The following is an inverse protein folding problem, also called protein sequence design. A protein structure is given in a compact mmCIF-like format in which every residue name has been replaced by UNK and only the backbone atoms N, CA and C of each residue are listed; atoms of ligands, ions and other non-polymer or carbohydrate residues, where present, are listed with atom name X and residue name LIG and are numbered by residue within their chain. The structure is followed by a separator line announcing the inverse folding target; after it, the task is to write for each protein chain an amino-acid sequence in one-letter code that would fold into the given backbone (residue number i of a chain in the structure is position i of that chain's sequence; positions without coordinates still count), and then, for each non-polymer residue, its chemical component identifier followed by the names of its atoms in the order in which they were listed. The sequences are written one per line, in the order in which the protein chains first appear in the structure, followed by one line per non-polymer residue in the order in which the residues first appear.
data_IF_056182594516
#
_entry.id   IF_056182594516
#
_cell.length_a   1.000
_cell.length_b   1.000
_cell.length_c   1.000
_cell.angle_alpha   90.00
_cell.angle_beta   90.00
_cell.angle_gamma   90.00
#
_symmetry.space_group_name_H-M   'P 1'
#
loop_
_entity.id
_entity.type
_entity.pdbx_description
1 polymer ?
#
# COMPACT_ATOMS: atom_id res chain seq x y z
N UNK A 1 3.58 -23.33 17.64
CA UNK A 1 3.34 -22.61 16.41
C UNK A 1 4.02 -21.98 15.35
N UNK A 2 4.50 -22.13 14.46
CA UNK A 2 5.72 -21.71 13.56
C UNK A 2 5.10 -20.13 13.36
N UNK A 3 6.16 -20.02 12.73
CA UNK A 3 6.42 -17.86 11.96
C UNK A 3 5.50 -17.42 11.21
N UNK A 4 4.35 -18.20 10.77
CA UNK A 4 3.31 -18.15 10.03
C UNK A 4 1.88 -17.71 10.40
N UNK A 5 1.94 -19.19 11.47
CA UNK A 5 1.16 -18.99 12.24
C UNK A 5 1.72 -17.80 13.03
N UNK A 6 2.50 -17.55 13.76
CA UNK A 6 2.28 -16.43 14.83
C UNK A 6 2.16 -15.13 14.20
N UNK A 7 2.43 -14.84 12.70
CA UNK A 7 1.92 -13.67 12.18
C UNK A 7 0.29 -13.62 12.04
N UNK A 8 0.02 -14.36 11.35
CA UNK A 8 -1.44 -14.52 11.24
C UNK A 8 -1.88 -14.66 12.78
N UNK A 9 -2.07 -14.83 13.92
CA UNK A 9 -2.18 -15.12 14.94
C UNK A 9 -2.30 -14.03 15.73
N UNK A 10 -1.13 -12.90 15.97
CA UNK A 10 -1.11 -11.91 16.04
C UNK A 10 -1.92 -11.16 15.18
N UNK A 11 -2.06 -11.08 13.97
CA UNK A 11 -2.65 -10.30 12.95
C UNK A 11 -4.05 -9.74 13.27
N UNK A 12 -4.74 -11.59 13.64
CA UNK A 12 -6.16 -11.61 13.83
C UNK A 12 -6.53 -11.17 15.09
N UNK A 13 -5.48 -11.29 16.07
CA UNK A 13 -5.61 -10.87 17.87
C UNK A 13 -6.18 -9.24 17.80
N UNK A 14 -4.99 -8.54 17.03
CA UNK A 14 -4.74 -7.38 16.80
C UNK A 14 -5.70 -6.90 16.41
N UNK A 15 -6.42 -7.22 15.37
CA UNK A 15 -7.63 -6.84 14.20
C UNK A 15 -9.03 -7.22 15.03
N UNK A 16 -8.84 -7.86 16.09
CA UNK A 16 -10.07 -8.46 17.00
C UNK A 16 -10.33 -6.69 18.29
N UNK A 17 -9.08 -6.68 18.85
CA UNK A 17 -8.80 -5.87 19.57
C UNK A 17 -8.96 -4.16 18.87
N UNK A 18 -8.34 -4.13 17.67
CA UNK A 18 -8.42 -2.48 17.24
C UNK A 18 -10.28 -2.18 16.68
N UNK A 19 -10.86 -3.58 16.24
CA UNK A 19 -12.34 -3.33 15.97
C UNK A 19 -12.95 -2.94 17.66
N UNK A 20 -13.03 -3.98 18.33
CA UNK A 20 -13.30 -3.34 19.94
C UNK A 20 -12.87 -2.35 20.45
N UNK A 21 -12.02 -2.00 20.14
CA UNK A 21 -11.13 -0.67 20.74
C UNK A 21 -12.19 0.68 19.87
N UNK A 22 -12.44 0.72 18.68
CA UNK A 22 -13.34 0.95 17.66
C UNK A 22 -14.75 2.13 18.31
N UNK A 23 -14.67 3.63 18.15
CA UNK A 23 -15.42 4.24 18.91
C UNK A 23 -16.58 3.70 18.60
N UNK A 24 -17.89 3.39 19.51
CA UNK A 24 -19.27 3.31 18.80
C UNK A 24 -19.56 4.05 18.17
N UNK A 25 -19.48 4.93 17.72
CA UNK A 25 -19.81 6.23 16.36
C UNK A 25 -19.56 6.64 15.28
N UNK A 26 -18.51 5.67 15.12
CA UNK A 26 -17.35 5.34 13.97
C UNK A 26 -18.36 4.46 13.09
N UNK A 27 -18.54 4.91 11.55
CA UNK A 27 -18.70 4.54 10.73
C UNK A 27 -18.14 4.29 9.64
N UNK A 28 -17.77 3.56 8.65
CA UNK A 28 -16.57 3.36 8.01
C UNK A 28 -17.18 3.74 6.58
N UNK A 29 -18.72 3.50 6.39
CA UNK A 29 -19.13 4.32 5.15
C UNK A 29 -19.20 5.68 5.10
N UNK A 30 -19.47 6.56 6.63
CA UNK A 30 -19.33 7.51 6.45
C UNK A 30 -17.87 8.37 6.39
N UNK A 31 -16.57 7.52 6.88
CA UNK A 31 -15.58 8.23 6.59
C UNK A 31 -15.39 7.63 5.52
N UNK A 32 -15.06 6.72 4.57
CA UNK A 32 -15.34 6.96 2.79
C UNK A 32 -16.05 7.91 2.05
N UNK A 33 -17.34 7.77 2.30
CA UNK A 33 -17.76 8.63 2.11
C UNK A 33 -17.57 10.21 2.11
N UNK A 34 -16.66 10.48 3.41
CA UNK A 34 -15.88 11.79 3.30
C UNK A 34 -15.10 11.76 2.13
N UNK A 35 -14.13 10.82 2.24
CA UNK A 35 -12.90 10.68 1.21
C UNK A 35 -13.71 10.95 0.20
N UNK A 36 -14.38 9.94 -0.51
CA UNK A 36 -14.75 10.30 -2.09
C UNK A 36 -15.86 11.30 -1.94
N UNK A 37 -16.45 11.93 -1.46
CA UNK A 37 -17.26 13.58 -1.65
C UNK A 37 -16.70 14.85 -1.72
N UNK A 38 -15.13 14.58 -0.43
CA UNK A 38 -14.35 16.09 -0.48
C UNK A 38 -13.57 15.47 -1.58
N UNK A 39 -12.95 14.48 -2.50
CA UNK A 39 -11.44 14.55 -3.23
C UNK A 39 -12.53 14.54 -4.49
N UNK A 40 -13.78 14.23 -4.74
CA UNK A 40 -14.63 14.30 -5.86
C UNK A 40 -14.88 15.49 -6.23
N UNK A 41 -15.23 16.46 -5.12
CA UNK A 41 -15.55 17.51 -5.09
C UNK A 41 -14.61 18.83 -5.63
N UNK A 42 -12.99 18.55 -4.91
CA UNK A 42 -12.08 19.11 -5.44
C UNK A 42 -12.00 19.38 -6.99
N UNK A 43 -12.42 17.77 -7.86
CA UNK A 43 -12.02 17.15 -8.64
C UNK A 43 -12.80 17.94 -9.34
N UNK A 44 -14.32 18.26 -9.15
CA UNK A 44 -15.06 19.01 -9.94
C UNK A 44 -15.09 20.55 -9.76
N UNK A 45 -14.50 20.65 -8.87
CA UNK A 45 -14.53 22.34 -8.23
C UNK A 45 -13.05 22.67 -9.63
N UNK A 46 -12.21 22.15 -9.26
CA UNK A 46 -11.44 22.43 -9.78
C UNK A 46 -11.50 22.68 -12.06
N UNK A 47 -12.39 21.42 -11.92
CA UNK A 47 -12.60 21.33 -13.78
C UNK A 47 -13.41 22.03 -13.76
N UNK A 48 -14.47 22.66 -13.26
CA UNK A 48 -15.36 23.97 -13.27
C UNK A 48 -15.02 24.89 -13.35
N UNK A 49 -13.83 25.22 -13.07
CA UNK A 49 -13.00 26.63 -13.57
C UNK A 49 -12.59 26.41 -14.70
N UNK A 50 -12.20 25.51 -15.53
CA UNK A 50 -11.30 25.46 -16.54
C UNK A 50 -12.16 26.04 -17.90
N UNK A 51 -11.86 26.93 -18.39
CA UNK A 51 -11.89 28.01 -19.43
C UNK A 51 -11.06 27.52 -20.78
N UNK A 52 -11.17 27.33 -22.33
CA UNK A 52 -10.41 27.56 -23.30
C UNK A 52 -9.31 26.63 -23.45
N UNK A 53 -8.97 25.51 -22.50
CA UNK A 53 -7.78 24.97 -21.98
C UNK A 53 -7.35 24.84 -23.59
N UNK A 54 -5.92 24.38 -23.49
CA UNK A 54 -4.83 23.87 -24.56
C UNK A 54 -4.31 22.61 -24.32
N UNK A 55 -4.24 21.97 -25.40
CA UNK A 55 -3.95 20.65 -25.23
C UNK A 55 -1.89 20.99 -24.15
N UNK A 56 -1.22 21.95 -24.42
CA UNK A 56 -0.01 22.01 -23.77
C UNK A 56 0.02 21.76 -22.14
N UNK A 57 -0.84 22.80 -21.68
CA UNK A 57 -1.36 22.60 -20.17
C UNK A 57 -1.93 21.09 -20.29
N UNK A 58 -3.03 20.66 -20.76
CA UNK A 58 -2.91 18.95 -20.19
C UNK A 58 -1.52 18.27 -20.27
N UNK A 59 -0.64 18.89 -21.32
CA UNK A 59 0.32 17.60 -21.19
C UNK A 59 1.14 17.93 -20.39
N UNK A 60 2.02 19.30 -20.01
CA UNK A 60 2.60 19.84 -19.60
C UNK A 60 2.76 20.58 -18.25
N UNK A 61 1.11 20.04 -17.62
CA UNK A 61 1.11 19.86 -16.19
C UNK A 61 0.80 18.75 -15.92
N UNK A 62 -0.39 17.71 -16.60
CA UNK A 62 -0.36 16.78 -15.98
C UNK A 62 0.89 15.61 -15.65
N UNK A 63 1.64 15.62 -16.76
CA UNK A 63 2.29 14.24 -16.75
C UNK A 63 3.64 14.94 -15.71
N UNK A 64 3.84 16.13 -15.69
CA UNK A 64 4.98 16.20 -14.28
C UNK A 64 4.56 16.21 -12.88
N UNK A 65 3.25 16.75 -12.56
CA UNK A 65 2.50 16.47 -11.52
C UNK A 65 2.07 15.30 -11.60
N UNK A 66 1.81 14.31 -12.30
CA UNK A 66 1.64 12.37 -12.16
C UNK A 66 3.04 12.04 -11.91
N UNK A 67 4.27 12.13 -12.42
CA UNK A 67 5.38 12.16 -11.96
C UNK A 67 5.75 12.16 -10.42
N UNK A 68 5.86 13.68 -10.63
CA UNK A 68 5.98 14.24 -9.19
C UNK A 68 5.00 13.39 -8.12
N UNK A 69 4.13 13.37 -7.95
CA UNK A 69 2.96 12.28 -7.54
C UNK A 69 3.56 11.21 -7.42
N UNK A 70 3.41 10.45 -8.01
CA UNK A 70 4.21 8.96 -7.84
C UNK A 70 5.81 9.05 -7.18
N UNK A 71 6.70 10.30 -7.09
CA UNK A 71 7.63 10.15 -6.41
C UNK A 71 7.26 10.13 -4.94
N UNK A 72 6.35 11.76 -4.51
CA UNK A 72 5.77 11.80 -3.70
C UNK A 72 5.66 10.60 -2.90
N UNK A 73 4.37 9.99 -3.37
CA UNK A 73 3.96 8.45 -3.16
C UNK A 73 5.30 7.63 -2.52
N UNK A 74 6.07 7.40 -3.23
CA UNK A 74 7.46 6.36 -2.64
C UNK A 74 8.08 6.99 -1.91
N UNK A 75 8.41 8.01 -1.95
CA UNK A 75 8.87 8.87 -0.85
C UNK A 75 8.38 9.17 0.35
N UNK A 76 6.77 9.44 0.50
CA UNK A 76 6.26 9.16 1.68
C UNK A 76 5.97 8.20 1.94
N UNK A 77 5.95 6.90 1.70
CA UNK A 77 5.96 5.91 2.04
C UNK A 77 7.23 5.18 2.45
N UNK A 78 7.89 5.17 1.82
CA UNK A 78 9.70 4.89 2.23
C UNK A 78 10.00 5.48 3.42
N UNK A 79 10.08 7.09 3.24
CA UNK A 79 10.67 7.50 4.14
C UNK A 79 10.03 8.45 5.50
N UNK A 80 8.85 8.41 4.90
CA UNK A 80 7.72 8.91 5.86
C UNK A 80 7.29 8.00 7.07
N UNK A 81 6.81 6.95 6.31
CA UNK A 81 5.43 5.76 6.70
C UNK A 81 6.14 4.64 7.11
N UNK A 82 7.56 4.43 6.30
CA UNK A 82 8.28 3.07 6.87
C UNK A 82 9.91 3.46 7.67
N UNK A 83 9.95 4.94 7.95
CA UNK A 83 10.94 5.16 8.64
C UNK A 83 10.77 5.06 10.41
N UNK A 84 11.51 4.40 11.39
CA UNK A 84 11.27 4.69 12.58
C UNK A 84 11.64 6.08 13.20
N UNK A 85 12.78 6.71 11.89
CA UNK A 85 13.34 8.03 12.24
C UNK A 85 12.68 8.83 11.49
N UNK A 86 11.05 8.85 11.08
CA UNK A 86 10.37 9.86 10.64
C UNK A 86 10.15 10.91 11.58
N UNK A 87 10.25 11.97 11.02
CA UNK A 87 9.77 13.28 11.77
C UNK A 87 8.22 13.06 11.94
N UNK A 88 7.29 12.38 11.62
CA UNK A 88 6.14 12.53 11.36
C UNK A 88 5.31 11.11 11.87
N UNK A 89 6.37 10.85 13.54
CA UNK A 89 6.26 9.53 14.11
C UNK A 89 4.55 8.94 14.28
N UNK A 90 3.55 9.65 14.58
CA UNK A 90 2.35 9.58 14.10
C UNK A 90 1.73 8.40 13.26
N UNK A 91 1.65 9.13 11.58
CA UNK A 91 2.20 8.38 10.67
C UNK A 91 2.94 7.41 10.21
N UNK A 92 4.16 7.17 10.31
CA UNK A 92 4.85 5.92 11.06
C UNK A 92 3.86 5.09 11.82
N UNK A 93 3.92 5.48 13.28
CA UNK A 93 3.09 3.99 13.98
C UNK A 93 1.56 4.10 13.62
N UNK A 94 1.44 4.91 13.05
CA UNK A 94 -0.72 4.18 12.02
C UNK A 94 -0.04 3.51 11.34
N UNK A 95 0.96 3.69 10.31
CA UNK A 95 1.08 3.11 8.93
C UNK A 95 1.46 1.33 9.53
N UNK A 96 2.95 1.27 10.14
CA UNK A 96 3.96 0.09 10.36
C UNK A 96 2.72 -0.40 11.63
N UNK A 97 2.70 0.22 13.15
CA UNK A 97 1.95 -0.68 14.04
C UNK A 97 0.59 -0.64 14.00
N UNK A 98 -0.30 -0.25 13.02
CA UNK A 98 -1.60 -0.18 12.41
C UNK A 98 -1.89 -0.66 11.85
N UNK A 99 -1.92 -0.55 10.27
CA UNK A 99 -1.48 -0.50 8.88
C UNK A 99 -1.05 -2.43 8.68
N UNK A 100 -0.14 -2.29 8.98
CA UNK A 100 0.79 -3.51 8.63
C UNK A 100 0.94 -4.34 9.83
N UNK A 101 0.37 -4.44 10.65
CA UNK A 101 -0.56 -5.22 12.17
C UNK A 101 -1.68 -5.77 11.89
N UNK A 102 -2.25 -4.86 12.03
CA UNK A 102 -3.77 -5.47 11.09
C UNK A 102 -3.56 -6.38 9.81
N UNK A 103 -2.87 -5.55 9.07
CA UNK A 103 -3.26 -6.09 7.69
C UNK A 103 -1.36 -7.20 6.86
N UNK A 104 -1.78 -8.10 6.82
CA UNK A 104 -0.40 -9.24 6.76
C UNK A 104 -0.41 -9.47 5.79
N UNK A 105 0.74 -10.30 5.18
CA UNK A 105 0.81 -10.74 3.68
C UNK A 105 -0.13 -12.27 3.25
N UNK A 106 -0.36 -12.93 4.57
CA UNK A 106 -1.24 -13.81 4.86
C UNK A 106 -2.61 -13.60 5.50
N UNK A 107 -2.84 -12.34 5.64
CA UNK A 107 -3.96 -11.94 6.37
C UNK A 107 -4.34 -10.20 5.65
N UNK A 108 -4.55 -10.47 4.96
CA UNK A 108 -4.56 -8.59 3.93
C UNK A 108 -6.05 -8.29 3.78
N UNK A 109 -7.29 -9.29 3.30
CA UNK A 109 -8.34 -8.87 3.11
C UNK A 109 -9.10 -8.06 4.55
N UNK A 110 -9.73 -7.41 3.79
CA UNK A 110 -10.76 -6.68 5.40
C UNK A 110 -12.52 -7.35 5.29
N UNK A 111 -12.61 -7.17 6.79
CA UNK A 111 -14.10 -7.49 6.67
C UNK A 111 -15.02 -6.05 7.13
N UNK A 112 -15.56 -6.09 6.11
CA UNK A 112 -16.64 -5.22 6.85
C UNK A 112 -15.85 -3.32 7.36
N UNK A 113 -16.99 -2.68 7.53
CA UNK A 113 -16.92 -1.15 7.45
C UNK A 113 -16.09 -0.83 8.64
N UNK A 114 -15.86 -1.74 9.78
CA UNK A 114 -14.90 -0.76 10.83
C UNK A 114 -13.51 -1.18 10.43
N UNK A 115 -13.03 -2.20 10.16
CA UNK A 115 -12.05 -2.22 9.44
C UNK A 115 -11.44 -1.52 8.59
N UNK A 116 -12.26 -0.89 8.01
CA UNK A 116 -11.65 0.49 7.07
C UNK A 116 -10.77 1.72 7.61
N UNK A 117 -11.26 1.81 9.28
CA UNK A 117 -10.28 2.55 9.75
C UNK A 117 -9.12 2.22 9.97
N UNK A 118 -8.54 0.86 9.87
CA UNK A 118 -7.14 0.48 9.62
C UNK A 118 -6.19 0.40 8.28
N UNK A 119 -7.41 0.15 7.35
CA UNK A 119 -7.09 0.34 5.77
C UNK A 119 -7.02 1.85 5.29
N UNK A 120 -7.73 2.54 5.59
CA UNK A 120 -8.03 4.02 4.47
C UNK A 120 -7.07 5.25 5.21
N UNK A 121 -6.71 6.11 4.43
CA UNK A 121 -6.20 6.75 5.45
C UNK A 121 -6.79 7.73 6.22
N UNK A 122 -6.30 8.39 7.44
CA UNK A 122 -7.45 9.56 8.04
C UNK A 122 -8.37 10.15 7.13
N UNK A 123 -9.59 10.55 7.83
CA UNK A 123 -10.39 11.66 6.99
C UNK A 123 -10.04 12.83 7.11
N UNK A 124 -9.48 13.03 8.02
CA UNK A 124 -8.45 14.42 7.20
C UNK A 124 -7.55 14.27 6.51
N UNK A 125 -7.18 13.60 5.93
CA UNK A 125 -5.82 13.34 5.28
C UNK A 125 -6.33 13.57 3.57
N UNK A 126 -6.90 13.86 2.75
CA UNK A 126 -7.52 14.27 1.98
C UNK A 126 -7.46 15.45 1.97
N UNK A 127 -7.61 16.30 2.57
CA UNK A 127 -7.76 17.78 2.86
C UNK A 127 -6.27 18.15 3.11
N UNK A 128 -5.38 17.67 3.94
CA UNK A 128 -4.00 17.83 4.18
C UNK A 128 -3.39 17.55 2.91
N UNK A 129 -3.52 16.70 2.31
CA UNK A 129 -3.21 16.38 0.91
C UNK A 129 -3.54 17.23 -0.28
N UNK A 130 -4.34 17.83 -0.78
CA UNK A 130 -4.96 19.34 -0.84
C UNK A 130 -4.27 20.20 -0.65
N UNK A 131 -4.34 20.86 0.65
CA UNK A 131 -3.74 21.27 1.27
C UNK A 131 -2.09 21.39 1.21
N UNK A 132 -1.08 20.39 1.03
CA UNK A 132 0.00 20.01 0.28
C UNK A 132 0.16 20.34 -1.22
N UNK A 133 -0.68 19.92 -2.09
CA UNK A 133 -0.48 20.11 -3.50
C UNK A 133 -1.14 21.77 -4.03
N UNK A 134 -1.25 22.55 -2.75
CA UNK A 134 -2.30 23.87 -3.47
C UNK A 134 -1.07 25.09 -3.52
N UNK A 135 0.19 24.94 -3.01
CA UNK A 135 1.28 25.79 -2.94
C UNK A 135 2.07 25.73 -4.67
N UNK A 136 1.87 24.37 -5.02
CA UNK A 136 2.43 24.27 -6.35
C UNK A 136 1.38 24.00 -7.43
N UNK A 137 0.45 24.57 -7.40
CA UNK A 137 -1.27 24.17 -7.91
C UNK A 137 -0.89 25.96 -7.91
N UNK A 138 -0.67 26.52 -6.87
CA UNK A 138 -0.68 28.25 -7.03
C UNK A 138 0.40 29.09 -8.18
N UNK A 139 1.61 27.84 -7.53
CA UNK A 139 2.81 28.72 -8.37
C UNK A 139 2.49 28.54 -9.91
N UNK A 140 2.18 27.29 -10.22
CA UNK A 140 2.49 26.74 -11.76
C UNK A 140 0.66 27.54 -12.30
N UNK A 141 -0.17 28.12 -11.64
CA UNK A 141 -1.23 28.83 -12.02
C UNK A 141 -0.97 30.47 -12.03
N UNK A 142 0.39 30.60 -11.23
CA UNK A 142 0.55 32.29 -11.67
C UNK A 142 1.68 32.27 -12.35
N UNK A 143 2.31 31.55 -12.84
CA UNK A 143 3.56 31.62 -13.77
C UNK A 143 2.79 30.92 -14.84
N UNK A 144 1.54 30.24 -15.47
CA UNK A 144 1.17 30.00 -16.60
C UNK A 144 0.07 30.61 -16.91
N UNK A 145 -1.16 30.21 -16.44
CA UNK A 145 -2.54 30.32 -16.48
C UNK A 145 -3.43 29.66 -15.48
N UNK A 146 -4.46 31.01 -15.22
CA UNK A 146 -5.07 29.98 -14.27
C UNK A 146 -5.69 28.63 -14.17
N UNK A 147 -5.82 28.11 -15.82
CA UNK A 147 -6.15 26.78 -16.35
C UNK A 147 -4.76 25.87 -16.08
N UNK A 148 -3.71 26.33 -15.69
CA UNK A 148 -2.67 24.88 -15.67
C UNK A 148 -2.45 25.08 -13.89
N UNK A 149 -3.17 26.14 -13.33
CA UNK A 149 -2.80 25.70 -11.57
C UNK A 149 -4.01 24.71 -11.29
N UNK A 150 -5.59 25.27 -11.75
CA UNK A 150 -6.49 23.85 -11.81
C UNK A 150 -6.15 23.13 -12.28
N UNK A 151 -5.40 22.75 -13.61
CA UNK A 151 -4.81 21.13 -13.82
C UNK A 151 -4.17 20.69 -12.71
N UNK A 152 -3.02 21.32 -12.62
CA UNK A 152 -2.21 20.71 -11.25
C UNK A 152 -2.73 20.47 -10.16
N UNK A 153 -4.07 21.13 -9.42
CA UNK A 153 -4.43 20.49 -8.13
C UNK A 153 -5.56 19.63 -8.40
N UNK A 154 -5.92 19.34 -9.66
CA UNK A 154 -7.13 18.59 -9.92
C UNK A 154 -6.57 17.30 -10.15
N UNK A 155 -5.03 17.14 -11.07
CA UNK A 155 -4.00 16.07 -11.01
C UNK A 155 -3.53 15.07 -9.86
N UNK A 156 -3.34 16.30 -9.22
CA UNK A 156 -3.29 15.51 -7.78
C UNK A 156 -4.20 15.17 -6.57
N UNK A 157 -5.24 15.96 -6.58
CA UNK A 157 -6.65 15.55 -6.39
C UNK A 157 -7.15 14.17 -6.87
N UNK A 158 -6.84 13.82 -8.05
CA UNK A 158 -7.25 12.62 -8.77
C UNK A 158 -6.52 11.77 -8.50
N UNK A 159 -4.74 11.93 -8.09
CA UNK A 159 -3.98 10.91 -7.94
C UNK A 159 -4.25 10.40 -6.69
N UNK A 160 -4.68 11.44 -5.42
CA UNK A 160 -4.99 10.94 -4.44
C UNK A 160 -6.00 9.80 -3.86
N UNK A 161 -7.35 10.00 -4.93
CA UNK A 161 -8.15 9.32 -5.31
C UNK A 161 -7.59 7.55 -5.56
N UNK A 162 -7.19 7.77 -6.88
CA UNK A 162 -6.42 6.47 -7.58
C UNK A 162 -5.72 5.94 -6.44
N UNK A 163 -4.91 6.62 -5.58
CA UNK A 163 -3.77 6.11 -4.48
C UNK A 163 -5.14 5.29 -3.42
N UNK A 164 -5.68 5.88 -3.08
CA UNK A 164 -6.76 5.18 -1.77
C UNK A 164 -7.32 4.22 -2.58
N UNK A 165 -7.99 4.60 -3.92
CA UNK A 165 -8.88 3.15 -4.93
C UNK A 165 -7.86 2.37 -4.98
N UNK A 166 -6.55 1.95 -5.23
CA UNK A 166 -5.83 1.19 -5.64
C UNK A 166 -4.92 0.52 -4.63
N UNK A 167 -4.69 0.91 -3.33
CA UNK A 167 -4.56 0.41 -1.98
C UNK A 167 -5.95 -0.55 -1.64
N UNK A 168 -6.77 0.53 -1.54
CA UNK A 168 -8.61 -0.76 -1.30
C UNK A 168 -8.43 -1.90 -1.89
N UNK A 169 -8.21 -2.03 -3.00
CA UNK A 169 -8.72 -2.69 -4.03
C UNK A 169 -7.28 -3.80 -3.56
N UNK A 170 -6.19 -3.62 -3.52
CA UNK A 170 -4.87 -4.45 -2.98
C UNK A 170 -5.45 -4.88 -1.51
N UNK A 171 -5.85 -4.38 -0.63
CA UNK A 171 -6.97 -5.55 0.37
C UNK A 171 -8.11 -5.97 0.39
N UNK A 172 -8.64 -6.20 -1.29
CA UNK A 172 -9.74 -6.93 -1.27
C UNK A 172 -9.70 -8.20 -2.29
N UNK A 173 -9.84 -9.27 -1.15
CA UNK A 173 -10.31 -10.32 -2.40
C UNK A 173 -11.12 -10.43 -3.80
N UNK A 174 -10.93 -10.30 -4.62
CA UNK A 174 -11.74 -10.51 -6.17
C UNK A 174 -10.85 -11.42 -7.15
N UNK A 175 -11.22 -12.35 -7.77
CA UNK A 175 -10.89 -13.01 -9.04
C UNK A 175 -10.94 -12.18 -10.07
N UNK A 176 -11.76 -11.07 -10.35
CA UNK A 176 -11.66 -9.57 -11.47
C UNK A 176 -10.62 -9.39 -11.64
N UNK A 177 -9.90 -8.45 -9.72
CA UNK A 177 -8.99 -8.08 -9.54
C UNK A 177 -7.49 -8.13 -10.35
N UNK A 178 -7.40 -10.16 -10.45
CA UNK A 178 -6.45 -10.90 -10.69
C UNK A 178 -6.06 -10.38 -12.09
N UNK A 179 -7.11 -10.32 -12.89
CA UNK A 179 -7.11 -9.91 -14.25
C UNK A 179 -7.48 -8.56 -15.19
N UNK A 180 -6.87 -7.58 -14.11
CA UNK A 180 -7.15 -6.30 -14.63
C UNK A 180 -6.04 -5.60 -14.77
N UNK A 181 -5.33 -5.40 -15.62
CA UNK A 181 -3.75 -5.21 -15.92
C UNK A 181 -3.87 -3.55 -15.06
N UNK A 182 -2.09 -3.49 -14.38
CA UNK A 182 -1.74 -2.63 -13.29
C UNK A 182 -2.61 -3.11 -12.02
N UNK A 183 -3.33 -2.94 -11.76
CA UNK A 183 -4.25 -3.33 -10.72
C UNK A 183 -3.21 -4.46 -9.89
N UNK A 184 -3.55 -5.94 -10.80
CA UNK A 184 -2.79 -6.95 -10.19
C UNK A 184 -1.48 -7.41 -10.07
N UNK A 185 -0.33 -6.30 -10.73
CA UNK A 185 0.41 -5.85 -10.58
C UNK A 185 0.91 -5.38 -9.23
N UNK A 186 0.14 -4.32 -8.80
CA UNK A 186 0.26 -3.80 -8.04
C UNK A 186 -0.37 -4.49 -6.64
N UNK A 187 -1.34 -4.98 -6.87
CA UNK A 187 -1.70 -5.97 -5.39
C UNK A 187 -0.54 -7.26 -4.93
N UNK A 188 -0.51 -7.96 -6.18
CA UNK A 188 0.98 -8.89 -5.73
C UNK A 188 1.68 -8.30 -5.57
N UNK A 189 2.12 -7.00 -5.68
CA UNK A 189 3.84 -5.94 -4.96
C UNK A 189 3.30 -5.95 -3.65
N UNK A 190 1.83 -5.45 -3.50
CA UNK A 190 1.36 -5.06 -1.92
C UNK A 190 1.50 -5.98 -0.94
N UNK A 191 0.89 -7.09 -1.59
CA UNK A 191 1.30 -8.44 -0.73
C UNK A 191 2.33 -8.93 -0.16
N UNK A 192 3.73 -8.61 -1.47
CA UNK A 192 4.62 -8.52 -0.35
C UNK A 192 5.37 -7.58 0.44
N UNK A 193 4.76 -6.36 0.01
CA UNK A 193 5.36 -5.59 0.90
C UNK A 193 4.42 -5.54 2.21
N UNK A 194 3.69 -5.91 2.79
CA UNK A 194 2.68 -6.69 3.96
C UNK A 194 3.73 -7.60 4.25
N UNK A 195 4.89 -8.28 3.70
CA UNK A 195 5.26 -9.13 4.56
C UNK A 195 6.70 -8.42 5.67
N UNK A 196 6.57 -8.67 7.03
CA UNK A 196 7.97 -7.88 7.62
C UNK A 196 8.97 -8.00 7.57
N UNK A 197 9.46 -8.75 6.26
CA UNK A 197 11.05 -9.09 6.29
C UNK A 197 11.42 -7.89 4.87
N UNK A 198 9.97 -7.60 4.31
CA UNK A 198 10.42 -7.10 2.87
C UNK A 198 9.81 -5.09 3.03
N UNK A 199 8.72 -4.93 4.18
CA UNK A 199 7.80 -4.11 4.05
C UNK A 199 8.80 -2.66 4.04
N UNK A 200 10.53 -2.79 4.89
CA UNK A 200 11.03 -1.28 4.84
C UNK A 200 12.00 -1.37 3.69
N UNK A 201 12.19 -2.50 2.39
CA UNK A 201 12.87 -2.31 1.53
C UNK A 201 12.35 -2.64 0.38
N UNK A 202 10.94 -3.30 0.08
CA UNK A 202 10.21 -3.37 -1.14
C UNK A 202 8.99 -2.88 -1.37
N UNK A 203 8.57 -2.05 -2.63
CA UNK A 203 7.16 -2.18 -3.35
C UNK A 203 6.57 -0.90 -2.14
N UNK A 204 7.67 0.23 -2.62
CA UNK A 204 6.33 1.33 -1.72
C UNK A 204 5.50 1.77 -2.57
N UNK A 205 5.40 1.68 -4.13
CA UNK A 205 4.25 2.23 -5.05
C UNK A 205 3.37 1.65 -4.42
N UNK A 206 2.00 2.83 -4.05
CA UNK A 206 0.67 1.90 -4.21
C UNK A 206 -0.44 2.17 -5.57
N UNK A 207 -0.20 2.93 -6.07
CA UNK A 207 -0.18 3.29 -7.35
C UNK A 207 0.20 2.72 -8.82
N UNK A 208 1.39 3.49 -9.29
CA UNK A 208 2.29 2.93 -10.30
C UNK A 208 3.26 2.56 -10.15
N UNK A 209 4.12 1.74 -10.17
CA UNK A 209 5.48 0.74 -9.26
C UNK A 209 6.54 1.63 -10.17
N UNK A 210 6.31 2.89 -10.92
CA UNK A 210 7.28 3.64 -11.67
C UNK A 210 8.53 3.90 -10.80
N UNK A 211 8.51 4.48 -9.30
CA UNK A 211 9.56 4.49 -8.17
C UNK A 211 10.24 3.90 -7.86
N UNK A 212 9.32 2.33 -7.69
CA UNK A 212 10.00 1.30 -7.59
C UNK A 212 11.29 0.20 -8.84
N UNK A 213 10.49 0.97 -9.68
CA UNK A 213 11.48 0.46 -10.78
C UNK A 213 12.58 0.84 -10.70
N UNK A 214 12.73 2.12 -10.92
CA UNK A 214 13.26 3.30 -11.10
C UNK A 214 14.37 3.58 -9.49
N UNK A 215 14.02 3.30 -9.00
CA UNK A 215 15.03 3.93 -7.69
C UNK A 215 15.30 1.80 -7.40
N UNK A 216 14.85 1.00 -7.83
CA UNK A 216 15.51 -0.41 -7.37
C UNK A 216 14.37 -0.71 -6.34
N UNK A 217 13.79 -0.64 -5.78
CA UNK A 217 12.53 -0.65 -4.13
C UNK A 217 11.82 -1.92 -4.91
N UNK A 218 11.48 -1.81 -6.11
CA UNK A 218 10.51 -3.23 -6.75
C UNK A 218 11.51 -4.66 -6.52
N UNK A 219 10.56 -5.49 -6.05
CA UNK A 219 11.19 -7.03 -5.62
C UNK A 219 10.71 -7.58 -7.25
N UNK A 220 10.71 -7.34 -8.40
CA UNK A 220 10.72 -7.33 -10.11
C UNK A 220 12.02 -7.36 -10.66
N UNK A 221 12.51 -8.69 -11.26
CA UNK A 221 13.76 -8.06 -11.90
C UNK A 221 13.25 -7.53 -13.39
N UNK A 222 12.99 -6.56 -13.25
CA UNK A 222 12.06 -6.44 -14.84
C UNK A 222 12.59 -4.34 -14.59
N UNK A 223 12.19 -3.85 -15.81
CA UNK A 223 12.42 -2.46 -16.29
C UNK A 223 10.96 -1.78 -15.68
N UNK A 224 10.82 -0.55 -15.89
CA UNK A 224 9.73 -0.24 -15.86
C UNK A 224 7.96 -0.70 -16.00
N UNK A 225 8.36 -1.19 -17.62
CA UNK A 225 7.35 -1.14 -18.13
C UNK A 225 6.96 -2.90 -17.75
N UNK A 226 8.05 -4.03 -17.71
CA UNK A 226 7.75 -5.10 -17.33
C UNK A 226 6.98 -5.39 -15.72
N UNK A 227 7.43 -3.97 -15.22
CA UNK A 227 7.42 -4.08 -13.48
C UNK A 227 5.58 -3.60 -14.06
N UNK A 228 5.12 -2.61 -14.31
CA UNK A 228 3.86 -2.39 -14.47
C UNK A 228 2.92 -3.22 -14.86
N UNK A 229 3.45 -4.04 -16.11
CA UNK A 229 2.58 -5.06 -16.56
C UNK A 229 2.86 -6.57 -16.01
N UNK A 230 3.51 -6.46 -14.68
CA UNK A 230 4.04 -7.94 -14.58
C UNK A 230 3.11 -9.02 -14.08
N UNK A 231 1.63 -8.34 -13.68
CA UNK A 231 0.65 -9.32 -13.72
C UNK A 231 0.85 -10.01 -11.76
N UNK A 232 0.40 -10.67 -11.70
CA UNK A 232 0.40 -11.64 -10.48
C UNK A 232 1.48 -12.70 -10.21
N UNK A 233 2.48 -12.70 -11.49
CA UNK A 233 2.98 -13.73 -11.87
C UNK A 233 4.57 -12.85 -10.66
N UNK A 234 5.33 -14.70 -9.95
CA UNK A 234 6.61 -14.00 -8.89
C UNK A 234 7.52 -14.89 -9.78
N UNK A 235 7.47 -15.30 -11.22
CA UNK A 235 8.62 -15.74 -12.07
C UNK A 235 9.92 -14.87 -11.44
N UNK A 236 9.61 -13.56 -12.17
CA UNK A 236 10.71 -12.63 -12.24
C UNK A 236 10.75 -12.10 -10.98
N UNK A 237 10.29 -12.44 -9.92
CA UNK A 237 10.93 -11.66 -8.58
C UNK A 237 12.63 -11.94 -8.58
N UNK A 238 13.58 -11.42 -8.03
CA UNK A 238 14.98 -11.04 -7.90
C UNK A 238 15.08 -12.16 -7.25
N UNK A 239 16.86 -13.02 -7.18
CA UNK A 239 17.24 -14.01 -6.72
C UNK A 239 17.34 -13.88 -5.18
N UNK A 240 17.67 -12.26 -4.64
CA UNK A 240 17.87 -12.40 -3.27
C UNK A 240 16.45 -12.40 -2.47
N UNK A 241 15.49 -11.62 -3.09
CA UNK A 241 14.15 -11.57 -2.52
C UNK A 241 13.63 -12.99 -2.56
N UNK A 242 13.36 -13.90 -3.78
CA UNK A 242 13.58 -15.31 -3.37
C UNK A 242 14.21 -16.01 -2.07
N UNK A 243 15.36 -15.91 -2.07
CA UNK A 243 16.44 -16.41 -1.18
C UNK A 243 15.45 -16.54 0.17
N UNK A 244 15.52 -15.37 0.51
CA UNK A 244 14.91 -14.80 1.77
C UNK A 244 13.65 -15.64 2.04
N UNK A 245 12.44 -15.61 1.16
CA UNK A 245 11.30 -16.52 0.94
C UNK A 245 11.61 -17.73 1.76
N UNK A 246 12.99 -18.38 0.75
CA UNK A 246 12.86 -20.06 1.19
C UNK A 246 13.72 -20.37 2.76
N UNK A 247 14.69 -19.10 2.70
CA UNK A 247 15.16 -19.05 3.88
C UNK A 247 13.95 -19.12 5.40
N UNK A 248 12.74 -18.43 5.04
CA UNK A 248 11.77 -17.97 5.78
C UNK A 248 10.55 -19.80 6.44
N UNK A 249 10.67 -20.57 4.99
CA UNK A 249 10.57 -21.61 5.03
C UNK A 249 11.11 -22.63 5.51
N UNK A 250 12.71 -22.40 5.22
CA UNK A 250 13.58 -23.55 5.90
C UNK A 250 13.71 -23.48 7.34
N UNK A 251 13.46 -22.19 8.15
CA UNK A 251 13.59 -21.59 8.89
C UNK A 251 12.59 -22.46 9.99
N UNK A 252 11.63 -22.99 9.32
CA UNK A 252 10.21 -23.53 9.78
C UNK A 252 10.58 -24.94 9.60
N UNK A 253 11.18 -25.34 8.82
CA UNK A 253 11.45 -26.77 9.26
C UNK A 253 12.60 -27.13 10.09
N UNK A 254 13.28 -26.48 10.21
CA UNK A 254 13.95 -27.12 10.92
C UNK A 254 13.37 -26.91 12.69
N UNK A 255 12.48 -25.70 13.07
CA UNK A 255 11.86 -25.51 14.20
C UNK A 255 11.00 -26.36 14.30
N UNK A 256 10.41 -26.74 13.72
CA UNK A 256 9.49 -28.03 13.53
C UNK A 256 10.15 -29.58 13.86
N UNK A 257 11.10 -29.86 13.57
CA UNK A 257 11.95 -30.79 13.59
C UNK A 257 12.27 -30.82 14.83
N UNK A 258 13.10 -30.17 15.45
CA UNK A 258 13.35 -30.00 16.88
C UNK A 258 12.14 -29.76 18.02
N UNK A 259 10.91 -29.52 17.34
CA UNK A 259 10.10 -29.50 18.26
C UNK A 259 9.39 -30.86 18.11
N UNK A 260 9.26 -31.62 17.62
CA UNK A 260 8.82 -33.17 17.66
C UNK A 260 10.10 -33.68 18.78
N UNK A 261 8.92 -34.59 19.66
CA UNK A 261 10.02 -35.20 20.68
C UNK A 261 10.11 -36.97 19.99
N UNK A 262 11.89 -37.02 20.02
CA UNK A 262 12.00 -37.96 19.64
C UNK A 262 11.22 -39.42 20.42
N UNK A 263 10.44 -40.06 19.16
CA UNK A 263 9.92 -40.98 20.21
C UNK A 263 11.20 -42.58 19.94
N UNK A 264 11.77 -42.42 21.42
CA UNK A 264 13.10 -43.38 21.09
C UNK A 264 11.79 -44.24 22.44
N UNK A 265 11.20 -44.91 21.58
CA UNK A 265 10.75 -46.16 22.05
C UNK A 265 11.58 -47.57 22.43
N UNK A 266 11.92 -48.13 23.93
CA UNK A 266 12.82 -48.83 24.43
C UNK A 266 12.18 -50.00 23.83
N UNK A 267 13.13 -51.38 22.93
CA UNK A 267 12.71 -52.04 22.62
C UNK A 267 12.56 -53.45 24.21
N UNK A 268 11.52 -53.93 24.30
CA UNK A 268 11.19 -54.80 25.45
C UNK A 268 11.99 -55.91 25.09
N UNK A 269 12.90 -56.43 26.13
CA UNK A 269 13.84 -57.48 26.01
C UNK A 269 12.63 -58.84 26.52
N UNK A 270 12.48 -59.59 25.69
CA UNK A 270 11.25 -60.94 25.89
C UNK A 270 12.52 -61.98 27.00
N UNK A 271 12.10 -62.24 27.80
CA UNK A 271 12.78 -63.43 28.69
C UNK A 271 12.15 -64.52 28.13
N UNK A 272 12.59 -65.61 27.68
CA UNK A 272 12.09 -66.88 28.42
C UNK A 272 13.12 -67.81 28.09
#
# INVERSE_FOLDING_TARGET
MNREEEIVARSLSYRKQYVEDTPGWYRGELHLGFTLAFTIGVVWYCAAQLQNTTWQEWLFVVIPMFLFGNWAEWAGHRYLLHSPKSWIKPAYKRHVATHHQFFSHKTLDYNGHKEWRALLFPPFAPVLFVLAALPAALLIGNLWSANAGYIAMLTMASYFLMYEGLHTLSHLEHPILDRLPLVNTVRRMHVLHHNPDFMHTRNFNLTFPICDALFGTSDLDKGVLGTLFNGMSDEARKAEDKAKLVAQQNERASTVAEAEPASTVPAAQARA
#
